data_IF_235806088658
#
_entry.id   IF_235806088658
#
_cell.length_a   1.000
_cell.length_b   1.000
_cell.length_c   1.000
_cell.angle_alpha   90.00
_cell.angle_beta   90.00
_cell.angle_gamma   90.00
#
_symmetry.space_group_name_H-M   'P 1'
#
loop_
_entity.id
_entity.type
_entity.pdbx_description
1 polymer ?
#
# COMPACT_ATOMS: atom_id res chain seq x y z
N UNK A 1 -6.63 -13.32 -18.42
CA UNK A 1 -7.11 -13.25 -16.58
C UNK A 1 -8.14 -11.83 -16.57
N UNK A 2 -9.02 -12.08 -15.74
CA UNK A 2 -9.42 -11.42 -15.27
C UNK A 2 -8.66 -10.23 -13.94
N UNK A 3 -9.36 -9.17 -13.86
CA UNK A 3 -8.57 -8.35 -13.40
C UNK A 3 -9.00 -8.30 -11.51
N UNK A 4 -9.06 -9.38 -10.96
CA UNK A 4 -9.07 -9.39 -9.42
C UNK A 4 -8.56 -8.64 -8.72
N UNK A 5 -8.99 -8.20 -7.92
CA UNK A 5 -8.19 -7.43 -6.21
C UNK A 5 -8.68 -8.21 -5.14
N UNK A 6 -7.77 -8.28 -4.35
CA UNK A 6 -7.63 -8.87 -3.10
C UNK A 6 -7.67 -7.59 -1.96
N UNK A 7 -9.07 -7.33 -1.28
CA UNK A 7 -8.78 -6.45 -0.33
C UNK A 7 -9.05 -6.76 1.04
N UNK A 8 -7.96 -6.60 1.57
CA UNK A 8 -7.58 -7.30 3.21
C UNK A 8 -8.78 -6.83 4.19
N UNK A 9 -8.89 -7.39 5.39
CA UNK A 9 -9.47 -7.41 6.13
C UNK A 9 -9.66 -5.98 7.04
N UNK A 10 -8.38 -5.40 7.13
CA UNK A 10 -7.74 -4.06 8.27
C UNK A 10 -7.99 -4.14 9.68
N UNK A 11 -8.39 -3.52 10.33
CA UNK A 11 -8.83 -3.42 11.48
C UNK A 11 -10.39 -3.68 11.77
N UNK A 12 -10.66 -4.99 12.09
CA UNK A 12 -12.31 -5.11 12.26
C UNK A 12 -12.82 -4.27 13.35
N UNK A 13 -12.19 -4.12 13.92
CA UNK A 13 -12.81 -2.19 15.18
C UNK A 13 -13.09 -0.94 15.07
N UNK A 14 -12.50 -0.70 13.59
CA UNK A 14 -12.22 0.35 12.87
C UNK A 14 -13.20 0.34 12.36
N UNK A 15 -13.07 1.67 10.83
CA UNK A 15 -13.55 1.65 9.62
C UNK A 15 -13.98 0.84 8.56
N UNK A 16 -13.04 0.01 8.63
CA UNK A 16 -12.27 -0.44 7.48
C UNK A 16 -13.68 -1.89 6.62
N UNK A 17 -14.14 -2.03 7.49
CA UNK A 17 -15.94 -2.98 7.22
C UNK A 17 -16.87 -2.47 6.06
N UNK A 18 -16.68 -0.37 7.05
CA UNK A 18 -17.72 0.27 6.87
C UNK A 18 -17.70 0.56 5.53
N UNK A 19 -16.46 1.12 5.21
CA UNK A 19 -15.96 2.00 3.70
C UNK A 19 -15.78 0.80 2.35
N UNK A 20 -15.74 -1.02 2.89
CA UNK A 20 -15.92 -1.44 1.77
C UNK A 20 -16.95 -1.87 1.42
N UNK A 21 -18.48 -1.85 2.55
CA UNK A 21 -19.46 -1.86 2.12
C UNK A 21 -20.07 -0.69 1.45
N UNK A 22 -19.38 0.70 1.80
CA UNK A 22 -20.14 1.75 1.35
C UNK A 22 -19.28 1.64 -0.28
N UNK A 23 -18.30 1.50 -0.55
CA UNK A 23 -17.29 1.27 -1.81
C UNK A 23 -18.38 -0.01 -2.78
N UNK A 24 -18.53 -1.20 -2.03
CA UNK A 24 -19.36 -1.98 -2.97
C UNK A 24 -20.43 -1.85 -3.39
N UNK A 25 -21.23 -0.93 -2.53
CA UNK A 25 -22.72 -0.70 -2.94
C UNK A 25 -22.40 0.96 -3.76
N UNK A 26 -21.60 1.40 -4.00
CA UNK A 26 -21.54 2.50 -4.52
C UNK A 26 -21.57 2.50 -6.22
N UNK A 27 -20.86 1.18 -6.37
CA UNK A 27 -21.48 0.61 -8.18
C UNK A 27 -19.84 1.82 -8.61
N UNK A 28 -19.45 1.99 -8.22
CA UNK A 28 -18.36 2.89 -9.07
C UNK A 28 -17.08 2.20 -9.23
N UNK A 29 -16.79 1.34 -8.13
CA UNK A 29 -15.68 0.58 -8.29
C UNK A 29 -15.87 -0.99 -9.98
N UNK A 30 -15.50 -0.34 -10.73
CA UNK A 30 -15.61 -1.45 -11.62
C UNK A 30 -14.47 -2.92 -11.92
N UNK A 31 -13.90 -2.86 -11.46
CA UNK A 31 -12.78 -4.09 -11.06
C UNK A 31 -12.99 -4.90 -10.11
N UNK A 32 -13.43 -5.85 -10.20
CA UNK A 32 -13.75 -7.11 -9.53
C UNK A 32 -12.88 -6.96 -8.56
N UNK A 33 -13.61 -7.06 -7.16
CA UNK A 33 -12.37 -7.24 -5.33
C UNK A 33 -13.61 -8.60 -4.84
N UNK A 34 -12.59 -8.82 -3.85
CA UNK A 34 -13.25 -10.04 -2.83
C UNK A 34 -12.64 -9.35 -1.43
N UNK A 35 -13.64 -9.29 -0.46
CA UNK A 35 -12.80 -8.99 0.81
C UNK A 35 -12.59 -10.31 1.74
N UNK A 36 -11.48 -10.40 2.34
CA UNK A 36 -11.12 -10.98 3.15
C UNK A 36 -11.03 -11.07 4.42
N UNK A 37 -12.16 -11.46 4.84
CA UNK A 37 -13.07 -11.26 6.28
C UNK A 37 -13.99 -12.35 6.97
N UNK A 38 -14.42 -12.02 7.72
CA UNK A 38 -15.36 -12.73 8.74
C UNK A 38 -16.97 -12.09 7.99
N UNK A 39 -17.41 -13.15 7.23
CA UNK A 39 -18.85 -13.08 6.59
C UNK A 39 -19.94 -12.33 7.72
N UNK A 40 -19.78 -13.01 8.71
CA UNK A 40 -20.98 -13.16 9.91
C UNK A 40 -20.91 -11.57 10.25
N UNK A 41 -19.64 -10.88 10.65
CA UNK A 41 -19.35 -9.79 11.55
C UNK A 41 -19.72 -8.64 10.45
N UNK A 42 -19.27 -8.94 8.59
CA UNK A 42 -19.51 -8.19 8.14
C UNK A 42 -21.12 -7.59 7.47
N UNK A 43 -21.90 -8.65 7.92
CA UNK A 43 -23.08 -8.98 7.73
C UNK A 43 -24.05 -8.05 8.88
N UNK A 44 -23.13 -8.38 10.03
CA UNK A 44 -23.96 -7.43 10.92
C UNK A 44 -23.66 -6.18 11.24
N UNK A 45 -22.31 -5.65 10.67
CA UNK A 45 -21.60 -4.55 10.37
C UNK A 45 -22.59 -3.78 9.58
N UNK A 46 -23.03 -4.41 8.20
CA UNK A 46 -24.47 -3.82 7.15
C UNK A 46 -25.44 -3.42 8.24
N UNK A 47 -26.26 -4.72 8.46
CA UNK A 47 -27.21 -4.14 9.17
C UNK A 47 -27.07 -3.00 10.06
N UNK A 48 -26.70 -2.67 10.95
CA UNK A 48 -25.85 -1.96 11.77
C UNK A 48 -25.89 -0.81 10.81
N UNK A 49 -25.17 -0.42 10.03
CA UNK A 49 -25.73 0.70 9.13
C UNK A 49 -26.90 1.29 8.52
N UNK A 50 -28.12 0.26 8.79
CA UNK A 50 -29.53 0.29 8.12
C UNK A 50 -29.08 -0.48 6.45
N UNK A 51 -28.07 -1.41 6.53
CA UNK A 51 -27.71 -1.88 4.95
C UNK A 51 -28.15 -2.99 4.54
N UNK A 52 -29.41 -3.45 3.74
CA UNK A 52 -29.25 -4.64 3.11
C UNK A 52 -27.81 -5.26 2.53
N UNK A 53 -27.18 -6.10 2.68
CA UNK A 53 -26.15 -6.47 1.99
C UNK A 53 -26.27 -8.03 1.09
N UNK A 54 -25.87 -8.57 0.33
CA UNK A 54 -25.86 -9.56 -0.13
C UNK A 54 -24.27 -9.87 -0.03
N UNK A 55 -24.52 -11.19 0.85
CA UNK A 55 -22.94 -11.80 0.88
C UNK A 55 -22.40 -13.26 -0.19
N UNK A 56 -21.53 -13.15 -0.78
CA UNK A 56 -21.23 -14.75 -1.11
C UNK A 56 -19.78 -14.76 -0.88
N UNK A 57 -20.38 -16.10 0.10
CA UNK A 57 -18.69 -16.48 0.74
C UNK A 57 -17.97 -17.18 -0.42
N UNK A 58 -17.30 -17.16 -0.74
CA UNK A 58 -16.01 -17.86 -1.82
C UNK A 58 -15.05 -18.66 -1.19
N UNK A 59 -14.22 -19.86 -2.20
CA UNK A 59 -13.38 -20.35 -1.73
C UNK A 59 -11.86 -20.05 -2.78
N UNK A 60 -12.91 -19.60 -3.91
CA UNK A 60 -11.91 -19.18 -4.80
C UNK A 60 -11.55 -17.86 -5.69
N UNK A 61 -10.75 -17.63 -6.26
CA UNK A 61 -10.78 -16.27 -6.86
C UNK A 61 -11.36 -16.08 -8.13
N UNK A 62 -11.79 -16.91 -9.06
CA UNK A 62 -12.94 -17.07 -10.12
C UNK A 62 -14.31 -16.61 -9.95
N UNK A 63 -14.69 -17.28 -8.14
CA UNK A 63 -16.06 -16.86 -7.65
C UNK A 63 -15.89 -15.39 -7.84
N UNK A 64 -14.69 -14.49 -7.57
CA UNK A 64 -14.94 -13.21 -7.17
C UNK A 64 -15.81 -12.32 -8.28
N UNK A 65 -15.10 -12.59 -9.51
CA UNK A 65 -15.70 -12.22 -10.48
C UNK A 65 -17.18 -12.56 -10.80
N UNK A 66 -17.44 -13.98 -11.01
CA UNK A 66 -18.59 -14.41 -11.20
C UNK A 66 -19.99 -13.33 -10.49
N UNK A 67 -19.65 -13.01 -8.99
CA UNK A 67 -20.35 -12.92 -8.26
C UNK A 67 -20.72 -11.56 -7.41
N UNK A 68 -19.58 -10.82 -8.15
CA UNK A 68 -19.07 -9.17 -7.50
C UNK A 68 -20.30 -8.47 -7.89
N UNK A 69 -20.95 -8.97 -9.01
CA UNK A 69 -21.96 -7.86 -9.47
C UNK A 69 -23.19 -7.79 -8.80
N UNK A 70 -23.56 -8.74 -8.33
CA UNK A 70 -24.46 -9.06 -7.19
C UNK A 70 -24.77 -9.48 -5.81
N UNK A 71 -23.35 -9.89 -5.08
CA UNK A 71 -22.77 -9.67 -3.90
C UNK A 71 -21.66 -9.39 -3.57
N UNK A 72 -21.04 -8.88 -2.48
CA UNK A 72 -19.85 -8.97 -2.04
C UNK A 72 -19.39 -10.03 -1.81
N UNK A 73 -18.16 -10.90 -2.65
CA UNK A 73 -17.43 -11.70 -2.53
C UNK A 73 -16.54 -11.51 -0.88
N UNK A 74 -16.75 -12.76 -0.41
CA UNK A 74 -15.83 -12.62 0.92
C UNK A 74 -14.92 -14.14 1.04
N UNK A 75 -13.87 -14.05 1.13
CA UNK A 75 -13.22 -15.44 1.37
C UNK A 75 -12.84 -14.95 2.83
N UNK A 76 -13.15 -16.23 3.57
CA UNK A 76 -13.20 -16.13 4.85
C UNK A 76 -12.18 -16.37 5.72
N UNK A 77 -12.23 -15.30 7.44
CA UNK A 77 -11.27 -15.35 7.99
C UNK A 77 -12.28 -15.24 9.40
N UNK A 78 -11.97 -15.55 10.10
CA UNK A 78 -12.84 -15.42 11.39
C UNK A 78 -12.06 -14.78 12.05
N UNK A 79 -13.04 -13.76 13.16
CA UNK A 79 -12.13 -12.99 13.92
C UNK A 79 -12.79 -13.19 15.30
N UNK A 80 -12.32 -12.38 16.31
CA UNK A 80 -12.77 -12.54 17.92
C UNK A 80 -14.40 -12.06 17.86
N UNK A 81 -15.05 -12.98 18.38
CA UNK A 81 -16.44 -12.84 18.60
C UNK A 81 -16.98 -11.65 19.45
N UNK A 82 -16.02 -11.35 20.37
CA UNK A 82 -16.24 -10.03 21.29
C UNK A 82 -16.00 -8.72 20.85
N UNK A 83 -15.32 -9.11 18.88
CA UNK A 83 -15.09 -7.32 18.66
C UNK A 83 -16.05 -6.38 18.58
N UNK A 84 -16.14 -5.23 19.12
CA UNK A 84 -16.46 -3.87 19.03
C UNK A 84 -16.28 -2.96 17.97
N UNK A 85 -17.00 -2.53 17.16
CA UNK A 85 -16.69 -1.08 16.82
C UNK A 85 -16.55 -0.04 17.73
N UNK A 86 -14.98 0.50 17.20
CA UNK A 86 -14.60 1.92 18.01
C UNK A 86 -13.50 1.40 19.03
N UNK A 87 -14.14 0.09 19.67
CA UNK A 87 -12.71 -0.53 20.46
C UNK A 87 -11.75 -1.85 20.35
N UNK A 88 -10.18 -1.08 19.62
CA UNK A 88 -9.54 -1.38 19.81
C UNK A 88 -9.13 -3.04 20.44
N UNK A 89 -9.07 -3.83 19.92
CA UNK A 89 -9.09 -5.62 20.35
C UNK A 89 -7.75 -6.32 19.49
N UNK A 90 -6.96 -6.30 20.65
CA UNK A 90 -5.88 -6.96 19.99
C UNK A 90 -6.42 -8.80 20.10
N UNK A 91 -7.05 -9.57 20.00
CA UNK A 91 -7.22 -10.48 19.90
C UNK A 91 -7.30 -10.96 18.46
N UNK A 92 -7.67 -9.93 17.16
CA UNK A 92 -8.16 -9.35 16.07
C UNK A 92 -6.46 -9.43 15.39
N UNK A 93 -5.38 -9.28 15.52
CA UNK A 93 -3.99 -9.06 15.24
C UNK A 93 -3.73 -10.23 14.28
N UNK A 94 -3.99 -11.70 14.83
CA UNK A 94 -3.33 -12.45 13.81
C UNK A 94 -4.61 -12.90 12.59
N UNK A 95 -6.00 -12.64 12.83
CA UNK A 95 -6.89 -12.73 11.79
C UNK A 95 -6.39 -11.36 10.46
N UNK A 96 -5.88 -10.01 11.43
CA UNK A 96 -5.64 -9.00 10.86
C UNK A 96 -4.32 -9.50 9.58
N UNK A 97 -3.33 -10.13 10.35
CA UNK A 97 -2.13 -10.48 9.50
C UNK A 97 -2.05 -11.73 8.80
N UNK A 98 -3.32 -12.69 9.27
CA UNK A 98 -3.66 -13.50 8.30
C UNK A 98 -4.10 -13.08 7.15
N UNK A 99 -4.82 -12.07 7.33
CA UNK A 99 -5.46 -11.69 5.81
C UNK A 99 -4.60 -10.94 4.60
N UNK A 100 -3.63 -10.22 5.41
CA UNK A 100 -2.41 -9.89 4.37
C UNK A 100 -1.74 -10.93 3.86
N UNK A 101 -1.44 -11.32 4.54
CA UNK A 101 -0.51 -13.19 4.32
C UNK A 101 -1.26 -13.55 3.08
N UNK A 102 -2.76 -13.89 3.69
CA UNK A 102 -3.67 -14.92 2.26
C UNK A 102 -3.02 -13.72 0.77
N UNK A 103 -3.52 -12.44 1.38
CA UNK A 103 -3.56 -11.53 -0.20
C UNK A 103 -1.96 -11.58 -0.71
N UNK A 104 -1.07 -11.62 -0.06
CA UNK A 104 0.50 -11.70 -0.81
C UNK A 104 0.28 -13.08 -0.96
N UNK A 105 -0.03 -14.59 -0.37
CA UNK A 105 -0.16 -15.54 -1.32
C UNK A 105 -0.39 -15.74 -3.01
N UNK A 106 -1.69 -15.17 -2.83
CA UNK A 106 -2.68 -15.01 -3.81
C UNK A 106 -2.08 -14.06 -5.14
N UNK A 107 -1.21 -12.82 -4.69
CA UNK A 107 -0.71 -12.11 -5.69
C UNK A 107 0.95 -13.43 -6.36
N UNK A 108 1.14 -13.88 -5.39
CA UNK A 108 2.36 -14.34 -5.64
C UNK A 108 2.24 -15.42 -6.52
N UNK A 109 1.31 -16.40 -6.42
CA UNK A 109 0.64 -17.60 -7.18
C UNK A 109 -0.03 -16.50 -8.32
N UNK A 110 0.22 -15.36 -8.80
CA UNK A 110 -0.71 -14.87 -9.57
C UNK A 110 -2.11 -15.13 -10.15
N UNK A 111 -3.16 -15.16 -8.71
CA UNK A 111 -4.12 -15.28 -8.90
C UNK A 111 -5.17 -14.18 -8.50
N UNK A 112 -4.44 -12.93 -8.02
CA UNK A 112 -5.10 -11.74 -8.28
C UNK A 112 -3.93 -10.76 -8.78
N UNK A 113 -4.10 -9.66 -9.17
CA UNK A 113 -3.88 -8.68 -10.10
C UNK A 113 -2.85 -7.21 -8.89
N UNK A 114 -3.84 -7.33 -7.44
CA UNK A 114 -3.29 -6.21 -6.60
C UNK A 114 -3.72 -6.83 -5.37
N UNK A 115 -3.23 -5.73 -4.67
CA UNK A 115 -3.92 -6.20 -3.25
C UNK A 115 -4.05 -4.90 -3.02
N UNK A 116 -5.47 -4.34 -2.25
CA UNK A 116 -5.58 -3.06 -1.71
C UNK A 116 -5.95 -3.61 -0.52
N UNK A 117 -5.09 -2.50 0.33
CA UNK A 117 -5.08 -2.70 1.91
C UNK A 117 -6.15 -1.80 2.69
N UNK A 118 -6.77 -2.30 3.39
CA UNK A 118 -8.09 -1.43 4.61
C UNK A 118 -6.97 -1.20 5.45
N UNK A 119 -7.32 0.10 6.35
CA UNK A 119 -6.65 0.47 7.42
C UNK A 119 -6.76 -0.03 8.39
N UNK A 120 -5.41 -0.36 9.46
CA UNK A 120 -5.73 -0.82 10.28
C UNK A 120 -5.01 -0.07 12.07
N UNK A 121 -5.12 -0.50 12.71
CA UNK A 121 -4.68 -0.07 13.84
C UNK A 121 -3.25 -0.24 14.34
N UNK A 122 -2.31 0.79 14.45
CA UNK A 122 -1.33 0.18 14.17
C UNK A 122 -0.62 0.10 15.62
N UNK A 123 -1.09 0.83 16.80
CA UNK A 123 -1.15 0.87 18.25
C UNK A 123 -1.40 -0.97 18.53
N UNK A 124 -2.56 -1.22 17.98
CA UNK A 124 -2.99 -2.70 18.51
C UNK A 124 -2.22 -3.35 17.71
N UNK A 125 -1.79 -3.47 16.64
CA UNK A 125 -0.91 -4.97 16.08
C UNK A 125 0.29 -4.86 17.04
N UNK A 126 0.71 -3.50 17.11
CA UNK A 126 2.33 -3.56 17.82
C UNK A 126 2.00 -4.28 19.23
N UNK A 127 0.80 -4.24 19.82
CA UNK A 127 0.87 -4.56 21.65
C UNK A 127 1.41 -6.04 21.69
N UNK A 128 0.94 -7.28 19.83
CA UNK A 128 1.72 -8.33 19.80
C UNK A 128 2.86 -8.51 19.07
N UNK A 129 2.90 -7.77 18.16
CA UNK A 129 3.86 -7.18 16.85
C UNK A 129 4.99 -6.34 17.23
N UNK A 130 5.39 -6.55 18.26
CA UNK A 130 6.70 -5.59 18.33
C UNK A 130 7.43 -5.40 16.83
N UNK A 131 7.71 -3.89 16.87
CA UNK A 131 8.66 -3.37 15.45
C UNK A 131 7.30 -4.11 14.22
N UNK A 132 6.40 -3.42 14.46
CA UNK A 132 5.11 -3.39 13.43
C UNK A 132 5.54 -2.08 12.71
N UNK A 133 5.68 -1.79 11.72
CA UNK A 133 5.88 -0.38 10.98
C UNK A 133 4.76 0.08 10.31
N UNK A 134 3.91 -0.64 9.76
CA UNK A 134 2.77 -0.69 8.88
C UNK A 134 2.80 -1.65 7.80
N UNK A 135 1.96 -1.00 6.62
CA UNK A 135 1.88 -1.98 5.80
C UNK A 135 3.13 -1.98 4.79
N UNK A 136 3.73 -1.36 4.51
CA UNK A 136 4.49 -1.23 3.07
C UNK A 136 5.93 -1.96 3.88
N UNK A 137 6.45 -2.07 5.14
CA UNK A 137 7.46 -2.68 5.47
C UNK A 137 7.42 -3.97 5.72
N UNK A 138 5.88 -4.22 6.42
CA UNK A 138 5.31 -5.72 6.31
C UNK A 138 5.33 -6.70 5.16
N UNK A 139 4.56 -5.57 4.04
CA UNK A 139 4.17 -6.22 2.61
C UNK A 139 6.21 -6.52 2.17
N UNK A 140 6.71 -5.51 2.70
CA UNK A 140 8.43 -5.77 1.52
C UNK A 140 8.72 -6.71 2.53
N UNK A 141 8.70 -7.31 3.35
CA UNK A 141 9.11 -7.93 4.30
C UNK A 141 8.24 -9.53 4.04
N UNK A 142 7.47 -9.73 3.46
CA UNK A 142 6.80 -10.99 2.91
C UNK A 142 7.08 -10.91 1.59
N UNK A 143 7.28 -10.03 0.78
CA UNK A 143 7.66 -10.37 -0.88
C UNK A 143 9.21 -10.59 -0.45
N UNK A 144 9.87 -10.30 0.40
CA UNK A 144 10.87 -10.45 0.21
C UNK A 144 11.89 -9.38 -0.60
N UNK A 145 11.51 -8.16 -1.08
CA UNK A 145 12.13 -7.22 -1.99
C UNK A 145 13.18 -6.34 -1.09
N UNK A 146 14.30 -6.10 -1.79
CA UNK A 146 15.78 -6.04 -1.25
C UNK A 146 15.43 -3.68 -0.77
N UNK A 147 14.48 -3.57 -1.82
CA UNK A 147 13.81 -2.52 -1.71
C UNK A 147 12.56 -2.16 -2.24
N UNK A 148 11.60 -1.02 -1.36
CA UNK A 148 9.99 -0.33 -1.97
C UNK A 148 10.21 1.11 -2.10
N UNK A 149 9.51 1.59 -2.66
CA UNK A 149 9.07 2.98 -2.81
C UNK A 149 7.60 3.46 -3.10
N UNK A 150 7.55 4.22 -1.73
CA UNK A 150 6.03 4.69 -1.50
C UNK A 150 5.30 5.75 -2.87
N UNK A 151 4.54 5.48 -3.60
CA UNK A 151 4.29 6.77 -4.42
C UNK A 151 2.58 6.99 -4.08
N UNK A 152 2.74 8.55 -3.99
CA UNK A 152 1.90 8.22 -4.15
C UNK A 152 0.89 9.39 -5.37
N UNK A 153 -0.09 8.89 -5.78
CA UNK A 153 -0.58 8.65 -7.52
C UNK A 153 -1.86 9.30 -7.82
N UNK A 154 -2.18 10.68 -8.66
CA UNK A 154 -3.27 10.83 -9.02
C UNK A 154 -2.59 11.20 -10.31
N UNK A 155 -3.90 11.78 -10.92
CA UNK A 155 -4.20 11.63 -12.44
C UNK A 155 -3.28 12.53 -13.24
N UNK A 156 -2.58 13.36 -12.27
CA UNK A 156 -1.50 14.10 -13.03
C UNK A 156 -0.15 14.16 -12.95
N UNK A 157 0.05 13.64 -11.15
CA UNK A 157 1.32 13.46 -10.96
C UNK A 157 1.74 12.01 -10.31
N UNK A 158 2.78 11.66 -9.98
CA UNK A 158 3.38 11.18 -9.04
C UNK A 158 4.64 11.02 -8.64
N UNK A 159 4.46 11.10 -7.06
CA UNK A 159 5.58 11.71 -6.36
C UNK A 159 5.79 10.74 -5.35
N UNK A 160 7.30 10.25 -5.21
CA UNK A 160 7.67 9.81 -4.23
C UNK A 160 8.78 10.45 -3.04
N UNK A 161 8.48 10.45 -1.90
CA UNK A 161 9.05 10.82 -0.96
C UNK A 161 10.24 9.89 -0.51
N UNK A 162 11.65 10.27 -0.36
CA UNK A 162 12.68 9.73 -0.19
C UNK A 162 13.08 9.22 1.19
N UNK A 163 12.37 10.11 1.84
CA UNK A 163 12.32 9.48 3.31
C UNK A 163 10.80 9.66 4.10
N UNK A 164 10.85 8.89 4.97
CA UNK A 164 9.22 9.00 5.56
C UNK A 164 9.36 8.52 7.12
N UNK A 165 8.66 8.80 7.70
CA UNK A 165 8.47 8.64 9.35
C UNK A 165 9.77 9.23 9.93
N UNK A 166 10.48 10.31 9.56
CA UNK A 166 11.19 10.53 10.51
C UNK A 166 11.64 12.40 10.86
N UNK A 167 11.57 12.34 11.85
CA UNK A 167 11.78 13.52 12.69
C UNK A 167 12.80 14.80 11.62
N UNK A 168 12.26 15.89 11.40
CA UNK A 168 12.79 16.80 10.17
C UNK A 168 14.29 16.61 10.39
N UNK A 169 14.78 16.89 11.60
CA UNK A 169 16.46 17.23 11.91
C UNK A 169 17.17 16.15 11.58
N UNK A 170 16.34 14.94 11.18
CA UNK A 170 17.50 14.00 10.78
C UNK A 170 16.86 13.54 8.87
N UNK A 171 16.28 14.25 8.16
CA UNK A 171 16.32 13.80 7.07
C UNK A 171 17.42 14.11 6.43
N UNK A 172 18.35 15.56 6.30
CA UNK A 172 19.57 15.39 5.72
C UNK A 172 20.21 14.59 6.10
N UNK A 173 20.33 14.25 6.81
CA UNK A 173 21.78 12.57 7.15
C UNK A 173 21.22 11.41 6.93
N UNK A 174 19.84 10.93 6.21
CA UNK A 174 19.34 10.07 5.81
C UNK A 174 19.36 10.13 4.05
N UNK A 175 19.68 11.08 3.86
CA UNK A 175 19.72 11.19 1.90
C UNK A 175 21.33 10.79 1.93
N UNK A 176 21.20 9.70 1.55
CA UNK A 176 22.79 9.00 0.74
C UNK A 176 22.59 8.41 -0.70
N UNK A 177 23.90 8.34 -1.05
CA UNK A 177 24.15 7.83 -2.42
C UNK A 177 23.12 6.57 -2.97
N UNK A 178 23.02 5.33 -1.87
CA UNK A 178 22.75 4.11 -2.05
C UNK A 178 21.38 4.44 -1.97
N UNK A 179 20.46 5.37 -1.55
CA UNK A 179 19.22 5.34 -1.27
C UNK A 179 18.61 5.84 -2.34
N UNK A 180 19.32 6.94 -2.77
CA UNK A 180 18.81 7.20 -4.40
C UNK A 180 18.91 6.68 -4.86
N UNK A 181 19.83 5.92 -5.09
CA UNK A 181 19.97 4.78 -6.60
C UNK A 181 18.79 3.72 -6.29
N UNK A 182 18.21 3.28 -5.16
CA UNK A 182 17.44 2.14 -4.95
C UNK A 182 16.04 2.60 -5.37
N UNK A 183 15.84 3.63 -4.49
CA UNK A 183 15.00 4.62 -5.45
C UNK A 183 14.61 4.68 -6.28
N UNK A 184 15.28 5.20 -6.91
CA UNK A 184 14.99 5.37 -8.85
C UNK A 184 15.14 4.49 -9.25
N UNK A 185 15.89 3.82 -9.40
CA UNK A 185 15.88 2.01 -10.12
C UNK A 185 14.36 1.43 -9.75
N UNK A 186 14.16 1.35 -8.50
CA UNK A 186 12.33 0.83 -7.97
C UNK A 186 11.17 1.52 -8.95
N UNK A 187 11.63 3.06 -9.14
CA UNK A 187 10.42 3.66 -9.29
C UNK A 187 11.01 3.48 -10.77
N UNK A 188 11.82 3.74 -11.63
CA UNK A 188 12.12 3.56 -13.16
C UNK A 188 11.66 2.18 -13.57
N UNK A 189 12.21 1.32 -13.15
CA UNK A 189 11.36 -0.27 -12.94
C UNK A 189 9.76 -0.28 -13.00
N UNK A 190 9.36 -0.16 -11.81
CA UNK A 190 7.88 -0.14 -11.75
C UNK A 190 6.91 0.98 -12.69
N UNK A 191 7.89 2.31 -13.33
CA UNK A 191 7.02 3.06 -13.99
C UNK A 191 6.87 2.49 -15.66
N UNK A 192 8.02 1.65 -15.74
CA UNK A 192 7.64 0.76 -17.42
C UNK A 192 6.76 0.13 -17.24
N UNK A 193 6.88 -1.49 -15.86
CA UNK A 193 6.29 -2.71 -16.06
C UNK A 193 5.00 -2.27 -15.51
N UNK A 194 4.73 -1.62 -14.33
CA UNK A 194 3.31 -1.64 -14.08
C UNK A 194 2.45 -0.24 -14.84
N UNK A 195 2.94 0.82 -14.53
CA UNK A 195 2.49 1.78 -15.50
C UNK A 195 2.59 2.02 -16.97
N UNK A 196 3.08 0.87 -17.75
CA UNK A 196 3.68 0.48 -18.96
C UNK A 196 3.94 2.50 -19.58
N UNK A 197 5.06 2.96 -18.85
CA UNK A 197 5.62 3.87 -19.67
C UNK A 197 6.62 3.67 -19.95
N UNK A 198 6.91 3.72 -21.47
CA UNK A 198 7.96 3.34 -21.88
C UNK A 198 9.18 4.07 -22.09
N UNK A 199 9.32 5.22 -21.74
CA UNK A 199 10.81 6.45 -21.21
C UNK A 199 9.85 7.53 -20.26
N UNK A 200 10.04 6.52 -18.91
CA UNK A 200 9.57 7.18 -17.99
C UNK A 200 10.93 8.65 -17.53
N UNK A 201 10.42 9.90 -17.34
CA UNK A 201 10.95 10.81 -16.84
C UNK A 201 10.90 10.94 -15.56
N UNK A 202 12.24 10.71 -14.42
CA UNK A 202 12.38 11.42 -13.05
C UNK A 202 12.78 12.75 -13.10
N UNK A 203 12.46 13.60 -12.35
CA UNK A 203 12.53 14.56 -11.83
C UNK A 203 12.72 14.78 -10.24
N UNK A 204 13.40 15.03 -10.17
CA UNK A 204 14.62 15.29 -8.18
C UNK A 204 14.74 16.85 -8.06
N UNK A 205 13.48 17.06 -6.86
CA UNK A 205 13.99 18.55 -6.46
C UNK A 205 14.46 18.66 -5.52
N UNK A 206 14.92 19.64 -5.15
CA UNK A 206 16.28 19.70 -4.32
C UNK A 206 15.95 19.88 -2.40
N UNK A 207 16.47 19.66 -1.61
CA UNK A 207 15.93 19.54 -0.05
C UNK A 207 15.14 20.75 0.36
N UNK A 208 15.68 21.69 0.25
CA UNK A 208 14.52 22.78 0.20
C UNK A 208 14.33 23.70 -0.74
N UNK A 209 13.57 24.86 -0.53
CA UNK A 209 13.41 25.75 -2.06
C UNK A 209 14.66 26.78 -2.51
N UNK A 210 15.64 26.38 -1.95
CA UNK A 210 17.00 27.10 -2.47
C UNK A 210 17.83 25.89 -3.22
N UNK A 211 17.67 25.10 -3.28
CA UNK A 211 18.32 23.75 -3.29
C UNK A 211 19.84 23.67 -2.91
N UNK A 212 20.16 24.20 -1.55
CA UNK A 212 21.03 24.64 -1.20
C UNK A 212 21.80 26.17 -1.68
N UNK A 213 21.29 26.74 -2.66
CA UNK A 213 21.95 27.63 -3.18
C UNK A 213 23.55 27.73 -2.93
N UNK A 214 24.12 26.89 -3.78
CA UNK A 214 25.57 26.79 -4.19
C UNK A 214 26.36 26.22 -2.96
N UNK A 215 25.36 26.10 -2.12
CA UNK A 215 26.02 25.37 -0.67
C UNK A 215 26.02 26.02 0.49
N UNK A 216 25.73 27.82 0.25
CA UNK A 216 25.10 28.44 1.30
C UNK A 216 24.24 27.81 2.45
N UNK A 217 23.09 27.14 1.37
CA UNK A 217 21.90 26.65 2.20
C UNK A 217 22.03 25.30 2.42
N UNK A 218 22.98 24.63 2.32
CA UNK A 218 23.27 23.00 2.76
C UNK A 218 24.42 22.32 1.43
N UNK A 219 25.35 21.10 1.65
CA UNK A 219 26.05 20.73 0.67
C UNK A 219 25.48 19.06 0.07
N UNK A 220 23.99 18.96 0.44
CA UNK A 220 23.72 17.76 0.26
C UNK A 220 23.17 17.51 -1.35
N UNK A 221 22.62 18.33 -1.87
CA UNK A 221 23.09 18.63 -3.66
C UNK A 221 24.01 18.38 -4.42
N UNK A 222 24.95 19.09 -3.41
CA UNK A 222 26.46 19.09 -4.78
C UNK A 222 27.21 17.88 -4.15
N UNK A 223 26.75 17.20 -3.02
CA UNK A 223 27.86 16.47 -2.51
C UNK A 223 27.39 15.03 -2.89
N UNK A 224 26.31 14.87 -2.59
CA UNK A 224 25.34 13.69 -2.69
C UNK A 224 24.12 13.32 -3.81
N UNK A 225 23.07 14.44 -3.94
CA UNK A 225 22.04 14.41 -4.64
C UNK A 225 22.64 14.62 -6.19
N UNK A 226 23.23 15.46 -6.73
CA UNK A 226 23.68 15.80 -8.36
C UNK A 226 24.78 14.73 -8.41
N UNK A 227 25.97 14.50 -7.72
CA UNK A 227 26.42 13.13 -8.08
C UNK A 227 26.09 11.58 -8.27
N UNK A 228 24.83 11.30 -7.60
CA UNK A 228 23.53 10.39 -7.40
C UNK A 228 23.02 10.34 -8.95
N UNK A 229 22.67 11.38 -9.18
CA UNK A 229 21.74 12.12 -10.36
C UNK A 229 22.71 11.88 -11.89
N UNK A 230 23.55 12.18 -11.68
CA UNK A 230 24.83 11.50 -12.98
C UNK A 230 25.15 10.14 -13.15
N UNK A 231 25.27 9.34 -11.57
CA UNK A 231 25.50 8.04 -11.79
C UNK A 231 24.43 7.15 -12.13
N UNK A 232 22.94 7.55 -11.93
CA UNK A 232 21.99 7.14 -12.72
C UNK A 232 21.35 7.50 -14.05
N UNK A 233 22.16 8.49 -14.68
CA UNK A 233 21.93 8.84 -16.06
C UNK A 233 22.80 7.89 -16.39
N UNK A 234 23.86 7.79 -16.18
CA UNK A 234 24.95 6.64 -16.79
C UNK A 234 24.12 5.54 -16.86
N UNK A 235 23.32 4.77 -16.21
CA UNK A 235 22.94 3.58 -16.07
C UNK A 235 21.18 3.44 -16.97
N UNK A 236 21.35 4.63 -17.78
CA UNK A 236 20.25 4.80 -18.63
C UNK A 236 18.55 4.84 -17.90
N UNK A 237 18.96 5.71 -16.72
CA UNK A 237 17.83 6.51 -16.23
C UNK A 237 17.48 7.53 -16.84
N UNK A 238 16.35 7.93 -17.52
CA UNK A 238 16.16 9.50 -17.39
C UNK A 238 15.56 10.24 -16.25
N UNK A 239 16.62 10.84 -15.87
CA UNK A 239 16.51 11.43 -14.12
C UNK A 239 17.40 12.52 -14.48
N UNK A 240 16.44 14.03 -13.71
CA UNK A 240 17.30 15.26 -14.22
C UNK A 240 16.31 16.06 -12.68
N UNK A 241 17.48 17.10 -12.29
CA UNK A 241 17.48 18.05 -11.42
C UNK A 241 18.90 17.63 -10.71
N UNK A 242 18.82 18.51 -9.30
CA UNK A 242 17.96 18.67 -8.87
C UNK A 242 17.52 20.07 -8.55
N UNK A 243 16.26 19.98 -8.65
CA UNK A 243 15.16 21.43 -9.28
C UNK A 243 14.94 22.19 -7.91
#
# INVERSE_FOLDING_TARGET
MKKVIALTMGDPSGISTEITIKAWKSKKVKNPFFLIHDPDYVKNVAKKMGKSLNIRVISSVDEASKYFSKSLPIMPIEISKKTKLGKPDKSNVESILKSINLAVDLVKKKQVTAIVTNPICKDTISLKKKNFSGHTEYLQKKDKSKSCAMMMVNKYTKIIPLTTHLPLKDVSKNINFKKINNVATVINHSLKKDFRIKKPKIAVSGLNPHSGDGGLLGNEEKKIIHPSIIKLRAQKIDINGPF
#
